data_IF_344057731162
#
_entry.id   IF_344057731162
#
_cell.length_a   1.000
_cell.length_b   1.000
_cell.length_c   1.000
_cell.angle_alpha   90.00
_cell.angle_beta   90.00
_cell.angle_gamma   90.00
#
_symmetry.space_group_name_H-M   'P 1'
#
loop_
_entity.id
_entity.type
_entity.pdbx_description
1 polymer ?
#
# COMPACT_ATOMS: atom_id res chain seq x y z
N UNK A 1 -15.97 -19.41 3.27
CA UNK A 1 -14.58 -19.93 3.66
C UNK A 1 -13.39 -18.83 3.43
N UNK A 2 -12.94 -18.21 3.71
CA UNK A 2 -11.81 -17.44 3.17
C UNK A 2 -10.55 -18.41 3.15
N UNK A 3 -9.95 -18.93 2.21
CA UNK A 3 -8.87 -19.70 1.95
C UNK A 3 -7.64 -19.32 3.32
N UNK A 4 -6.83 -20.11 3.25
CA UNK A 4 -5.40 -20.22 4.26
C UNK A 4 -4.61 -18.49 3.82
N UNK A 5 -4.77 -19.16 2.65
CA UNK A 5 -3.90 -17.57 1.57
C UNK A 5 -4.44 -16.65 1.62
N UNK A 6 -5.71 -16.21 1.89
CA UNK A 6 -6.41 -14.92 2.33
C UNK A 6 -6.37 -14.72 3.42
N UNK A 7 -6.26 -15.40 4.76
CA UNK A 7 -5.60 -15.04 5.76
C UNK A 7 -4.52 -14.16 5.51
N UNK A 8 -3.31 -15.17 5.08
CA UNK A 8 -1.72 -14.86 5.04
C UNK A 8 -1.94 -13.45 4.48
N UNK A 9 -2.75 -12.73 3.40
CA UNK A 9 -2.73 -11.67 2.89
C UNK A 9 -2.87 -10.33 3.88
N UNK A 10 -3.96 -10.69 5.20
CA UNK A 10 -4.33 -9.62 6.01
C UNK A 10 -2.92 -9.38 6.90
N UNK A 11 -1.78 -10.34 6.41
CA UNK A 11 -0.50 -10.05 7.46
C UNK A 11 0.50 -9.86 6.92
N UNK A 12 0.10 -9.86 5.66
CA UNK A 12 1.62 -9.48 4.91
C UNK A 12 1.27 -8.25 3.58
N UNK A 13 2.58 -7.88 3.45
CA UNK A 13 3.08 -6.68 2.53
C UNK A 13 3.64 -7.20 1.58
N UNK A 14 2.53 -7.54 0.70
CA UNK A 14 3.45 -8.53 -0.40
C UNK A 14 4.38 -7.50 -1.48
N UNK A 15 5.65 -8.41 -2.00
CA UNK A 15 6.43 -7.51 -2.90
C UNK A 15 5.86 -6.66 -4.26
N UNK A 16 4.64 -7.73 -4.59
CA UNK A 16 3.83 -7.04 -6.16
C UNK A 16 3.58 -5.73 -5.67
N UNK A 17 3.43 -5.23 -4.44
CA UNK A 17 2.62 -3.93 -3.98
C UNK A 17 3.86 -3.26 -4.37
N UNK A 18 4.72 -2.68 -4.09
CA UNK A 18 6.25 -1.95 -4.21
C UNK A 18 6.75 -1.72 -5.83
N UNK A 19 6.35 -3.09 -6.50
CA UNK A 19 6.82 -3.13 -8.05
C UNK A 19 5.68 -2.08 -8.53
N UNK A 20 4.33 -2.51 -8.46
CA UNK A 20 2.99 -1.75 -9.21
C UNK A 20 3.19 -0.36 -8.60
N UNK A 21 3.46 0.15 -7.33
CA UNK A 21 3.98 1.90 -6.82
C UNK A 21 5.08 2.06 -7.79
N UNK A 22 5.81 1.73 -7.68
CA UNK A 22 7.45 2.13 -8.40
C UNK A 22 6.66 2.47 -9.83
N UNK A 23 6.17 1.68 -10.78
CA UNK A 23 5.87 1.51 -11.88
C UNK A 23 4.62 2.84 -12.34
N UNK A 24 4.33 3.40 -10.94
CA UNK A 24 3.33 4.30 -10.64
C UNK A 24 1.88 3.91 -11.27
N UNK A 25 1.61 2.76 -10.86
CA UNK A 25 -0.07 2.23 -11.36
C UNK A 25 -0.80 2.23 -10.59
N UNK A 26 -1.73 2.75 -10.56
CA UNK A 26 -3.40 2.38 -9.89
C UNK A 26 -3.51 0.75 -9.08
N UNK A 27 -3.66 0.61 -8.02
CA UNK A 27 -3.60 -0.84 -7.59
C UNK A 27 -5.54 -1.19 -6.89
N UNK A 28 -5.91 -1.61 -8.02
CA UNK A 28 -6.89 -2.19 -6.91
C UNK A 28 -6.42 -3.81 -5.88
N UNK A 29 -6.68 -3.56 -4.79
CA UNK A 29 -6.15 -4.54 -3.70
C UNK A 29 -7.42 -4.77 -2.91
N UNK A 30 -7.67 -6.01 -2.38
CA UNK A 30 -8.45 -6.85 -1.51
C UNK A 30 -8.38 -5.97 -0.59
N UNK A 31 -10.03 -5.71 -0.25
CA UNK A 31 -10.42 -4.27 0.97
C UNK A 31 -10.13 -5.21 2.27
N UNK A 32 -9.40 -6.64 2.10
CA UNK A 32 -8.99 -6.83 3.64
C UNK A 32 -7.32 -7.14 3.73
N UNK A 33 -7.22 -7.51 2.90
CA UNK A 33 -5.56 -7.41 2.66
C UNK A 33 -4.77 -6.46 3.49
N UNK A 34 -3.29 -6.60 4.28
CA UNK A 34 -3.07 -5.73 4.76
C UNK A 34 -2.42 -4.26 4.47
N UNK A 35 -2.28 -4.17 3.28
CA UNK A 35 -1.68 -2.92 3.14
C UNK A 35 -3.19 -1.97 2.10
N UNK A 36 -4.43 -2.52 2.63
CA UNK A 36 -5.63 -2.04 2.04
C UNK A 36 -5.65 -0.59 2.17
N UNK A 37 -5.87 -0.22 3.70
CA UNK A 37 -6.18 1.03 4.73
C UNK A 37 -5.15 1.84 3.63
N UNK A 38 -3.75 1.16 4.22
CA UNK A 38 -2.61 1.99 3.88
C UNK A 38 -2.43 2.77 1.77
N UNK A 39 -3.16 2.13 1.49
CA UNK A 39 -3.34 2.35 -0.03
C UNK A 39 -4.37 3.19 -0.72
N UNK A 40 -5.58 3.12 0.30
CA UNK A 40 -6.58 4.07 0.33
C UNK A 40 -6.75 5.06 0.70
N UNK A 41 -5.90 5.11 2.06
CA UNK A 41 -5.74 6.48 2.75
C UNK A 41 -4.23 7.15 2.21
N UNK A 42 -3.33 6.80 1.35
CA UNK A 42 -2.41 7.47 0.89
C UNK A 42 -3.57 7.97 -1.21
N UNK A 43 -4.28 7.51 -1.23
CA UNK A 43 -4.72 7.53 -2.71
C UNK A 43 -4.07 7.11 -3.72
N UNK A 44 -3.62 6.03 -3.96
CA UNK A 44 -2.40 4.94 -4.19
C UNK A 44 -3.42 4.08 -5.62
N UNK A 45 -4.69 3.77 -5.14
CA UNK A 45 -5.46 2.56 -5.20
C UNK A 45 -6.70 2.79 -5.17
N UNK A 46 -7.46 1.34 -5.18
CA UNK A 46 -8.59 1.29 -4.59
C UNK A 46 -8.65 -0.54 -3.64
N UNK A 47 -9.22 -0.28 -2.84
CA UNK A 47 -9.45 -1.03 -1.92
C UNK A 47 -11.28 -2.01 -2.44
N UNK A 48 -10.98 -3.50 -3.28
CA UNK A 48 -11.99 -3.84 -3.46
C UNK A 48 -12.74 -5.18 -2.91
N UNK A 49 -14.29 -5.49 -2.13
CA UNK A 49 -14.49 -6.39 -2.09
C UNK A 49 -13.94 -7.74 -3.05
N UNK A 50 -14.44 -8.01 -4.23
CA UNK A 50 -14.71 -8.46 -5.29
C UNK A 50 -14.15 -7.63 -6.31
N UNK A 51 -14.20 -8.70 -7.56
CA UNK A 51 -13.45 -8.55 -8.68
C UNK A 51 -15.16 -7.60 -9.80
N UNK A 52 -16.08 -7.93 -9.41
CA UNK A 52 -17.32 -6.84 -9.64
C UNK A 52 -17.26 -5.66 -9.42
N UNK A 53 -16.67 -5.08 -8.44
CA UNK A 53 -16.40 -3.73 -7.89
C UNK A 53 -15.65 -2.92 -8.41
N UNK A 54 -14.57 -3.55 -9.50
CA UNK A 54 -13.94 -2.56 -10.39
C UNK A 54 -14.50 -2.22 -11.07
N UNK A 55 -15.21 -3.07 -12.04
CA UNK A 55 -15.83 -1.78 -13.03
C UNK A 55 -16.70 -0.43 -12.73
N UNK A 56 -17.47 -0.50 -12.02
CA UNK A 56 -18.30 1.18 -11.18
C UNK A 56 -16.91 1.74 -11.35
N UNK A 57 -15.93 1.67 -10.68
CA UNK A 57 -14.93 2.29 -10.47
C UNK A 57 -14.09 2.42 -11.63
N UNK A 58 -14.11 2.30 -12.68
CA UNK A 58 -13.21 2.31 -13.90
C UNK A 58 -14.21 3.02 -14.39
N UNK A 59 -15.25 2.82 -14.58
CA UNK A 59 -16.26 3.52 -15.60
C UNK A 59 -16.72 5.09 -14.92
N UNK A 60 -16.74 5.84 -13.84
CA UNK A 60 -16.98 6.82 -13.30
C UNK A 60 -15.42 7.34 -13.48
N UNK A 61 -14.46 6.85 -13.11
CA UNK A 61 -12.91 7.59 -13.02
C UNK A 61 -12.76 8.70 -13.75
N UNK A 62 -12.61 9.74 -13.70
CA UNK A 62 -12.14 11.15 -14.32
C UNK A 62 -10.62 11.04 -14.43
N UNK A 63 -10.46 11.78 -15.63
CA UNK A 63 -9.07 12.26 -16.00
C UNK A 63 -8.47 12.97 -14.47
N UNK A 64 -9.22 13.87 -14.46
CA UNK A 64 -8.80 14.52 -13.09
C UNK A 64 -8.40 13.73 -12.00
N UNK A 65 -9.02 12.76 -11.81
CA UNK A 65 -8.56 12.42 -10.58
C UNK A 65 -7.48 11.03 -10.76
N UNK A 66 -7.54 10.65 -12.19
CA UNK A 66 -6.45 9.96 -12.02
C UNK A 66 -4.98 10.96 -12.39
N UNK A 67 -4.66 12.12 -12.67
CA UNK A 67 -4.03 12.86 -12.63
C UNK A 67 -3.33 13.19 -10.94
N UNK A 68 -4.56 13.61 -10.53
CA UNK A 68 -4.35 13.70 -8.82
C UNK A 68 -3.44 12.54 -7.99
N UNK A 69 -4.23 11.58 -8.38
CA UNK A 69 -3.50 10.07 -8.30
C UNK A 69 -2.27 9.74 -8.77
N UNK A 70 -1.70 10.25 -9.70
CA UNK A 70 -0.58 10.27 -10.80
C UNK A 70 0.25 10.98 -9.82
N UNK A 71 0.60 12.26 -9.28
CA UNK A 71 1.17 12.93 -8.28
C UNK A 71 1.17 12.12 -7.17
N UNK A 72 0.08 11.25 -6.84
CA UNK A 72 0.79 10.83 -5.06
C UNK A 72 1.58 9.54 -5.65
N UNK A 73 1.59 9.02 -6.50
CA UNK A 73 2.00 7.69 -7.00
C UNK A 73 3.75 8.13 -7.66
N UNK A 74 3.56 9.71 -7.99
CA UNK A 74 5.01 9.56 -8.59
C UNK A 74 5.73 10.11 -6.81
N UNK A 75 5.31 10.64 -5.86
CA UNK A 75 5.85 11.11 -4.65
C UNK A 75 5.93 9.91 -4.11
N UNK A 76 5.21 8.59 -4.08
CA UNK A 76 5.39 7.63 -3.29
C UNK A 76 6.58 6.26 -4.13
N UNK A 77 6.57 6.53 -5.19
CA UNK A 77 7.59 5.78 -6.54
C UNK A 77 9.00 6.34 -5.88
N UNK A 78 9.57 7.53 -6.18
CA UNK A 78 10.13 8.07 -5.50
C UNK A 78 10.95 7.91 -4.25
N UNK A 79 9.90 7.54 -3.44
CA UNK A 79 10.17 7.11 -1.37
C UNK A 79 10.56 5.73 -1.70
N UNK A 80 9.86 4.96 -2.31
CA UNK A 80 10.57 3.46 -2.55
C UNK A 80 11.81 2.99 -3.07
N UNK A 81 11.96 3.67 -4.36
CA UNK A 81 12.97 3.87 -5.31
C UNK A 81 14.30 4.50 -4.01
N UNK A 82 14.43 5.00 -3.55
CA UNK A 82 15.18 5.70 -2.73
C UNK A 82 14.99 4.81 -1.27
N UNK A 83 14.38 3.98 -0.89
CA UNK A 83 14.40 2.65 0.01
C UNK A 83 13.94 3.46 1.19
N UNK A 84 13.03 4.46 1.42
CA UNK A 84 12.42 5.45 2.33
C UNK A 84 12.02 4.40 3.26
N UNK A 85 11.14 3.61 3.28
CA UNK A 85 10.35 2.79 3.79
C UNK A 85 11.65 1.59 4.75
N UNK A 86 12.44 1.15 4.06
CA UNK A 86 13.55 0.39 4.54
C UNK A 86 14.07 1.14 5.86
N UNK A 87 15.10 2.35 5.22
CA UNK A 87 15.55 3.72 5.83
C UNK A 87 14.56 3.63 7.19
N UNK A 88 13.55 3.94 7.15
CA UNK A 88 12.83 4.73 7.87
C UNK A 88 12.51 2.86 9.05
N UNK A 89 12.27 1.99 8.81
CA UNK A 89 11.91 1.22 9.93
C UNK A 89 13.69 0.43 10.10
N UNK A 90 14.07 0.29 9.76
CA UNK A 90 16.01 -0.04 9.89
C UNK A 90 16.47 1.28 11.02
N UNK A 91 15.82 2.25 11.28
CA UNK A 91 15.88 3.57 11.84
C UNK A 91 15.36 3.70 13.43
N UNK A 92 13.89 2.82 13.00
CA UNK A 92 13.18 2.82 14.18
C UNK A 92 13.60 1.77 15.04
N UNK A 93 13.43 0.46 14.05
CA UNK A 93 14.38 -0.92 14.87
C UNK A 93 15.89 -0.15 15.95
N UNK A 94 16.68 0.67 15.05
CA UNK A 94 17.76 0.90 16.28
C UNK A 94 17.29 1.87 17.51
N UNK A 95 16.67 2.80 17.02
CA UNK A 95 15.88 3.82 18.14
C UNK A 95 14.89 2.97 19.02
N UNK A 96 14.64 2.00 19.25
CA UNK A 96 13.59 1.07 19.99
C UNK A 96 14.43 0.10 20.68
N UNK A 97 15.36 -0.15 20.22
CA UNK A 97 16.53 -1.31 20.53
C UNK A 97 17.22 -0.29 21.56
N UNK A 98 17.63 1.30 21.42
CA UNK A 98 18.57 2.06 21.85
C UNK A 98 17.44 2.65 23.12
N UNK A 99 16.28 2.83 23.14
CA UNK A 99 15.55 3.40 24.14
C UNK A 99 16.25 2.57 25.45
N UNK A 100 16.89 3.50 26.50
CA UNK A 100 17.37 2.96 27.70
C UNK A 100 16.51 2.39 28.54
N UNK A 101 15.83 1.20 28.55
CA UNK A 101 15.07 0.73 29.17
C UNK A 101 13.49 1.35 30.10
N UNK A 102 12.37 0.87 29.60
CA UNK A 102 11.17 0.95 30.59
C UNK A 102 10.38 -0.36 30.14
N UNK A 103 10.67 -1.39 30.73
CA UNK A 103 9.95 -2.78 31.16
C UNK A 103 10.16 -4.06 30.52
N UNK A 104 11.75 -4.58 30.36
CA UNK A 104 11.75 -5.36 31.03
C UNK A 104 12.63 -5.77 32.45
#
# INVERSE_FOLDING_TARGET
MVGESANYSRLSYEHKLSLYLVERMPIFIWKHAAPAEWVTANHLGFAVENLADIWPIIDNFTEDQYQEMQERLSHVSKLIRNGMFAKHAALEAVLAVNETNSKW
#
